data_IF_312613196241
#
_entry.id   IF_312613196241
#
_cell.length_a   1.000
_cell.length_b   1.000
_cell.length_c   1.000
_cell.angle_alpha   90.00
_cell.angle_beta   90.00
_cell.angle_gamma   90.00
#
_symmetry.space_group_name_H-M   'P 1'
#
loop_
_entity.id
_entity.type
_entity.pdbx_description
1 polymer ?
#
# COMPACT_ATOMS: atom_id res chain seq x y z
N UNK A 1 1.85 15.42 9.20
CA UNK A 1 1.94 15.66 7.79
C UNK A 1 1.82 14.96 6.88
N UNK A 2 0.28 15.11 5.98
CA UNK A 2 -0.10 14.29 5.11
C UNK A 2 0.79 14.14 4.17
N UNK A 3 0.64 12.68 3.92
CA UNK A 3 1.47 12.08 3.00
C UNK A 3 0.12 11.93 2.05
N UNK A 4 0.21 12.74 0.85
CA UNK A 4 -0.32 12.36 -0.52
C UNK A 4 0.41 11.86 -1.72
N UNK A 5 0.14 10.96 -2.51
CA UNK A 5 0.19 10.27 -3.79
C UNK A 5 1.08 8.93 -2.82
N UNK A 6 0.73 8.52 -1.70
CA UNK A 6 1.04 7.09 -1.46
C UNK A 6 1.25 6.14 -2.19
N UNK A 7 2.17 5.09 -2.68
CA UNK A 7 1.64 4.09 -3.45
C UNK A 7 1.50 2.86 -2.32
N UNK A 8 0.27 2.34 -2.34
CA UNK A 8 0.04 0.82 -1.10
C UNK A 8 -0.52 -0.39 -2.06
N UNK A 9 -0.23 -1.10 -1.26
CA UNK A 9 -0.40 -2.66 -1.88
C UNK A 9 -2.42 -2.47 -1.32
N UNK A 10 -2.59 -3.28 -1.95
CA UNK A 10 -4.40 -3.74 -1.98
C UNK A 10 -4.08 -4.66 -0.58
N UNK A 11 -4.22 -5.16 0.94
CA UNK A 11 -4.14 -6.04 1.58
C UNK A 11 -4.95 -7.49 0.98
N UNK A 12 -4.44 -8.55 1.97
CA UNK A 12 -5.42 -9.49 1.55
C UNK A 12 -6.90 -9.49 2.41
N UNK A 13 -7.68 -9.49 1.69
CA UNK A 13 -9.19 -9.20 2.60
C UNK A 13 -9.86 -10.34 2.49
N UNK A 14 -10.58 -10.48 3.45
CA UNK A 14 -11.43 -11.53 3.59
C UNK A 14 -13.09 -11.11 3.03
N UNK A 15 -12.76 -12.44 2.15
CA UNK A 15 -14.23 -12.30 1.50
C UNK A 15 -14.14 -12.10 -0.52
N UNK A 16 -12.39 -11.78 -0.37
CA UNK A 16 -11.45 -11.14 -1.70
C UNK A 16 -12.18 -10.08 -2.27
N UNK A 17 -13.04 -9.04 -1.71
CA UNK A 17 -13.29 -7.86 -2.36
C UNK A 17 -12.93 -6.93 -1.24
N UNK A 18 -13.22 -5.36 -1.57
CA UNK A 18 -13.14 -4.25 -1.00
C UNK A 18 -13.43 -3.07 -1.33
N UNK A 19 -14.12 -2.13 -0.84
CA UNK A 19 -14.63 -0.73 -1.24
C UNK A 19 -13.39 0.26 -0.66
N UNK A 20 -12.87 1.11 -1.81
CA UNK A 20 -12.28 2.27 -1.76
C UNK A 20 -12.48 3.69 -1.48
N UNK A 21 -12.05 4.47 -1.00
CA UNK A 21 -12.82 5.84 -0.35
C UNK A 21 -12.56 6.79 -2.12
N UNK A 22 -12.97 7.72 -1.84
CA UNK A 22 -12.85 8.78 -3.55
C UNK A 22 -11.59 9.42 -3.39
N UNK A 23 -10.82 9.16 -2.83
CA UNK A 23 -9.36 9.69 -1.99
C UNK A 23 -8.14 8.73 -3.01
N UNK A 24 -8.92 7.20 -3.09
CA UNK A 24 -7.73 6.54 -3.63
C UNK A 24 -7.89 6.03 -5.07
N UNK A 25 -6.81 5.41 -5.55
CA UNK A 25 -7.20 5.53 -7.09
C UNK A 25 -6.26 3.87 -7.12
N UNK A 26 -7.00 3.26 -7.62
CA UNK A 26 -6.66 2.15 -8.16
C UNK A 26 -5.76 1.55 -9.63
N UNK A 27 -4.54 1.34 -9.31
CA UNK A 27 -3.41 0.92 -10.55
C UNK A 27 -3.23 -0.20 -10.94
N UNK A 28 -3.82 -0.42 -11.58
CA UNK A 28 -3.59 -1.55 -12.62
C UNK A 28 -2.28 -2.05 -13.43
N UNK A 29 -1.23 -2.63 -13.37
CA UNK A 29 -0.40 -2.95 -14.53
C UNK A 29 -0.92 -3.31 -15.94
N UNK A 30 -0.52 -2.84 -16.79
CA UNK A 30 -0.54 -3.10 -17.95
C UNK A 30 -0.19 -4.41 -18.48
N UNK A 31 -0.77 -5.50 -19.37
CA UNK A 31 -0.10 -6.51 -19.90
C UNK A 31 1.49 -6.59 -19.91
N UNK A 32 1.50 -7.80 -19.19
CA UNK A 32 2.81 -8.33 -19.08
C UNK A 32 3.87 -7.50 -18.36
N UNK A 33 3.38 -5.95 -17.67
CA UNK A 33 4.50 -5.48 -16.13
C UNK A 33 4.09 -6.40 -14.90
N UNK A 34 5.36 -6.76 -14.36
CA UNK A 34 5.34 -6.98 -12.90
C UNK A 34 4.70 -6.26 -11.90
N UNK A 35 3.78 -6.66 -11.60
CA UNK A 35 3.38 -5.88 -10.11
C UNK A 35 4.12 -5.40 -9.28
N UNK A 36 4.81 -6.47 -8.28
CA UNK A 36 5.44 -5.79 -7.83
C UNK A 36 6.47 -5.64 -7.72
N UNK A 37 7.04 -4.83 -9.24
CA UNK A 37 8.34 -3.88 -9.71
C UNK A 37 7.22 -2.91 -9.68
N UNK A 38 6.30 -3.08 -10.37
CA UNK A 38 5.65 -1.23 -10.57
C UNK A 38 5.39 -1.08 -9.05
N UNK A 39 5.09 -1.49 -8.39
CA UNK A 39 4.43 -1.01 -7.04
C UNK A 39 5.53 -0.60 -6.33
N UNK A 40 6.87 -1.29 -6.33
CA UNK A 40 8.26 -0.96 -5.82
C UNK A 40 8.48 0.70 -6.65
N UNK A 41 8.72 0.86 -8.08
CA UNK A 41 8.46 1.65 -8.84
C UNK A 41 8.28 3.04 -8.15
N UNK A 42 6.86 2.74 -8.14
CA UNK A 42 6.17 3.98 -7.50
C UNK A 42 6.19 4.01 -6.30
N UNK A 43 6.62 3.24 -5.16
CA UNK A 43 6.82 3.55 -3.78
C UNK A 43 7.78 4.12 -3.26
N UNK A 44 8.96 3.90 -4.30
CA UNK A 44 10.55 4.62 -3.59
C UNK A 44 11.07 5.15 -4.69
N UNK A 45 10.17 5.74 -6.05
CA UNK A 45 10.96 6.85 -6.97
C UNK A 45 10.57 8.14 -6.47
N UNK A 46 10.55 9.29 -7.14
CA UNK A 46 10.27 10.29 -6.86
C UNK A 46 8.71 10.69 -7.53
N UNK A 47 7.86 9.48 -7.85
CA UNK A 47 6.45 9.54 -8.45
C UNK A 47 5.63 10.84 -6.98
N UNK A 48 6.06 9.99 -5.98
CA UNK A 48 4.83 10.87 -4.94
C UNK A 48 5.60 12.48 -4.94
N UNK A 49 6.29 12.93 -5.29
CA UNK A 49 6.93 14.09 -5.10
C UNK A 49 6.59 15.02 -6.00
N UNK A 50 6.31 13.87 -7.49
CA UNK A 50 6.13 14.86 -8.10
C UNK A 50 4.72 14.82 -8.45
N UNK A 51 4.08 13.88 -8.21
CA UNK A 51 2.19 13.93 -8.35
C UNK A 51 1.90 15.00 -7.34
N UNK A 52 2.42 15.13 -6.02
CA UNK A 52 2.28 16.12 -4.75
C UNK A 52 2.23 17.11 -5.41
N UNK A 53 3.37 17.69 -6.21
CA UNK A 53 3.70 18.86 -6.34
C UNK A 53 2.40 19.61 -7.23
N UNK A 54 1.52 19.04 -7.79
CA UNK A 54 0.30 19.01 -8.99
C UNK A 54 -0.89 18.89 -8.18
N UNK A 55 -0.91 18.23 -7.22
CA UNK A 55 -2.15 18.92 -5.76
C UNK A 55 -2.54 19.98 -5.79
N UNK A 56 -3.96 20.30 -6.08
CA UNK A 56 -4.31 21.17 -6.20
C UNK A 56 -5.44 21.48 -4.82
N UNK A 57 -5.51 22.61 -4.00
CA UNK A 57 -6.43 22.95 -3.41
C UNK A 57 -5.52 23.06 -1.59
N UNK A 58 -5.98 24.36 -0.83
CA UNK A 58 -5.51 24.95 0.37
C UNK A 58 -6.09 24.12 1.45
N UNK A 59 -7.20 23.41 1.83
CA UNK A 59 -7.41 22.48 3.26
C UNK A 59 -7.50 21.02 2.03
N UNK A 60 -7.52 20.35 1.62
CA UNK A 60 -8.00 18.91 1.01
C UNK A 60 -6.91 18.93 -0.25
N UNK A 61 -6.15 17.92 -0.25
CA UNK A 61 -5.09 17.69 -1.61
C UNK A 61 -5.61 16.41 -2.26
N UNK A 62 -6.71 16.86 -3.40
CA UNK A 62 -6.98 15.69 -4.37
C UNK A 62 -6.52 14.76 -5.05
N UNK A 63 -5.97 14.13 -4.93
CA UNK A 63 -4.82 13.06 -6.23
C UNK A 63 -6.02 13.23 -6.91
N UNK A 64 -5.40 14.06 -8.62
CA UNK A 64 -5.92 13.75 -9.90
C UNK A 64 -5.18 12.82 -10.52
N UNK A 65 -6.05 12.02 -10.92
CA UNK A 65 -5.96 10.57 -11.83
C UNK A 65 -5.40 11.02 -12.64
N UNK A 66 -5.26 11.84 -13.47
CA UNK A 66 -4.45 12.20 -15.20
C UNK A 66 -3.28 12.61 -14.40
N UNK A 67 -2.75 13.02 -13.68
CA UNK A 67 -1.40 13.33 -13.67
C UNK A 67 -0.46 11.94 -12.63
N UNK A 68 -1.34 11.13 -12.49
CA UNK A 68 -0.52 9.99 -11.98
C UNK A 68 -0.09 9.04 -13.62
N UNK A 69 -1.42 9.30 -14.64
CA UNK A 69 -0.94 8.89 -16.03
C UNK A 69 0.38 9.51 -16.75
N UNK A 70 0.54 10.88 -16.20
CA UNK A 70 1.68 12.07 -17.23
C UNK A 70 3.17 11.58 -16.38
N UNK A 71 2.96 10.62 -15.31
CA UNK A 71 4.48 10.36 -14.58
C UNK A 71 5.00 10.02 -15.41
N UNK A 72 6.25 10.09 -15.60
CA UNK A 72 7.15 9.87 -17.06
C UNK A 72 8.51 9.09 -15.97
N UNK A 73 8.74 7.90 -16.35
CA UNK A 73 9.66 7.45 -15.73
C UNK A 73 10.24 6.65 -16.73
N UNK A 74 12.00 6.03 -16.42
CA UNK A 74 11.96 4.67 -16.93
C UNK A 74 11.71 3.18 -16.37
N UNK A 75 11.04 2.10 -17.39
CA UNK A 75 10.51 1.26 -17.20
C UNK A 75 11.33 -0.01 -17.62
N UNK A 76 11.97 -0.62 -16.53
CA UNK A 76 13.00 -2.04 -17.21
C UNK A 76 12.26 -2.89 -18.09
N UNK A 77 13.21 -3.68 -18.81
CA UNK A 77 12.61 -4.81 -19.50
C UNK A 77 11.69 -5.66 -18.96
N UNK A 78 11.15 -6.53 -19.45
CA UNK A 78 10.42 -7.53 -18.90
C UNK A 78 10.54 -8.30 -18.15
N UNK A 79 11.79 -8.96 -18.87
CA UNK A 79 12.83 -9.58 -18.19
C UNK A 79 13.18 -9.58 -16.88
N UNK A 80 13.92 -8.36 -16.71
CA UNK A 80 14.44 -7.55 -15.54
C UNK A 80 13.29 -7.58 -14.57
N UNK A 81 12.21 -6.66 -14.63
CA UNK A 81 10.59 -7.15 -13.72
C UNK A 81 10.27 -8.05 -13.55
N UNK A 82 10.62 -9.22 -14.37
CA UNK A 82 10.24 -10.23 -13.58
C UNK A 82 11.38 -10.81 -12.66
N UNK A 83 12.37 -10.84 -13.30
CA UNK A 83 13.19 -11.00 -12.01
C UNK A 83 13.60 -10.50 -10.83
N UNK A 84 12.86 -9.46 -10.58
CA UNK A 84 12.77 -8.75 -9.81
C UNK A 84 11.96 -9.05 -8.49
N UNK A 85 10.60 -9.22 -9.68
CA UNK A 85 9.27 -9.44 -9.09
C UNK A 85 9.39 -10.77 -8.40
N UNK A 86 10.73 -12.07 -8.73
CA UNK A 86 11.01 -13.50 -8.13
C UNK A 86 11.74 -12.82 -6.85
N UNK A 87 12.42 -12.03 -6.92
CA UNK A 87 13.25 -12.21 -6.11
C UNK A 87 12.38 -10.55 -4.71
N UNK A 88 11.86 -10.05 -4.89
CA UNK A 88 11.00 -9.05 -3.67
C UNK A 88 9.70 -9.45 -3.52
N UNK A 89 8.93 -10.30 -4.58
CA UNK A 89 7.49 -10.98 -4.07
C UNK A 89 7.58 -11.45 -2.95
N UNK A 90 8.28 -12.36 -2.51
CA UNK A 90 8.87 -13.48 -0.88
C UNK A 90 8.55 -12.48 -0.05
N UNK A 91 9.34 -11.15 0.31
CA UNK A 91 9.51 -10.07 0.92
C UNK A 91 8.21 -8.92 1.13
N UNK A 92 7.70 -8.74 0.21
CA UNK A 92 6.26 -8.37 0.40
C UNK A 92 5.18 -9.25 0.68
N UNK A 93 5.50 -10.73 0.24
CA UNK A 93 4.43 -11.16 0.84
C UNK A 93 4.33 -12.16 2.47
N UNK A 94 5.65 -11.67 2.81
CA UNK A 94 6.39 -11.83 4.31
C UNK A 94 5.67 -10.58 5.55
N UNK A 95 6.19 -9.06 4.31
CA UNK A 95 5.13 -8.24 5.37
C UNK A 95 3.72 -8.03 5.20
N UNK A 96 3.25 -8.67 4.27
CA UNK A 96 1.49 -9.08 4.22
C UNK A 96 1.05 -9.97 5.24
N UNK A 97 1.91 -10.84 6.15
CA UNK A 97 2.10 -12.00 7.00
C UNK A 97 1.96 -10.92 8.33
N UNK A 98 3.53 -10.55 8.02
CA UNK A 98 3.69 -9.61 9.99
C UNK A 98 2.60 -9.03 9.73
N UNK A 99 1.94 -8.25 8.88
CA UNK A 99 0.94 -6.87 9.38
C UNK A 99 -0.28 -7.99 9.77
N UNK A 100 -0.86 -8.98 9.00
CA UNK A 100 -2.46 -9.62 9.80
C UNK A 100 -1.87 -10.45 10.91
N UNK A 101 -0.78 -10.92 11.51
CA UNK A 101 -0.02 -10.98 12.84
C UNK A 101 -0.40 -9.79 13.64
N UNK A 102 0.29 -8.94 13.29
CA UNK A 102 0.26 -7.68 14.10
C UNK A 102 -0.96 -6.94 14.73
N UNK A 103 -1.73 -6.94 13.38
CA UNK A 103 -3.75 -6.91 13.44
C UNK A 103 -4.11 -7.84 14.53
N UNK A 104 -4.07 -9.14 14.79
CA UNK A 104 -4.36 -10.17 15.43
C UNK A 104 -4.11 -10.26 16.78
N UNK A 105 -2.75 -9.40 16.60
CA UNK A 105 -2.05 -9.36 18.17
C UNK A 105 -2.34 -7.87 19.17
N UNK A 106 -2.60 -7.19 18.05
CA UNK A 106 -3.68 -6.05 18.73
C UNK A 106 -5.16 -6.38 19.25
N UNK A 107 -5.91 -7.36 17.94
CA UNK A 107 -6.99 -7.51 18.57
C UNK A 107 -7.33 -7.92 19.95
N UNK A 108 -6.29 -9.27 19.90
CA UNK A 108 -5.91 -9.93 21.43
C UNK A 108 -5.45 -9.20 22.61
N UNK A 109 -4.84 -8.02 22.33
CA UNK A 109 -4.68 -7.21 23.59
C UNK A 109 -5.55 -5.97 23.91
N UNK A 110 -6.09 -5.68 22.70
CA UNK A 110 -7.34 -5.07 23.38
C UNK A 110 -8.33 -5.52 23.69
N UNK A 111 -8.36 -6.78 23.35
CA UNK A 111 -9.84 -7.80 24.21
C UNK A 111 -9.19 -8.00 25.49
N UNK A 112 -8.02 -8.79 25.84
CA UNK A 112 -7.45 -8.70 27.28
C UNK A 112 -7.34 -7.43 28.23
N UNK A 113 -6.94 -6.21 27.73
CA UNK A 113 -6.51 -5.58 28.39
C UNK A 113 -7.73 -4.96 29.64
N UNK A 114 -8.54 -4.88 29.06
CA UNK A 114 -9.67 -4.43 30.07
C UNK A 114 -9.61 -5.55 30.78
N UNK A 115 -9.91 -6.71 30.47
CA UNK A 115 -10.17 -7.98 31.72
C UNK A 115 -8.99 -7.64 32.46
N UNK A 116 -7.89 -7.69 32.36
CA UNK A 116 -6.76 -7.52 33.25
C UNK A 116 -6.87 -6.62 33.74
N UNK A 117 -7.36 -5.33 33.71
CA UNK A 117 -7.00 -3.83 34.60
C UNK A 117 -8.47 -3.76 35.92
N UNK A 118 -9.62 -4.75 35.35
CA UNK A 118 -10.82 -4.89 35.87
C UNK A 118 -10.64 -6.10 36.95
N UNK A 119 -8.82 -6.66 36.65
CA UNK A 119 -9.37 -8.48 37.50
C UNK A 119 -10.18 -9.82 37.55
N UNK A 120 -11.01 -9.13 36.16
CA UNK A 120 -11.64 -10.48 35.52
C UNK A 120 -10.81 -11.92 35.28
N UNK A 121 -9.96 -11.02 34.68
CA UNK A 121 -8.66 -12.34 34.76
C UNK A 121 -7.48 -12.13 35.62
N UNK A 122 -6.47 -13.03 36.05
CA UNK A 122 -5.86 -12.83 36.99
C UNK A 122 -4.06 -13.42 36.07
N UNK A 123 -3.01 -12.98 35.94
CA UNK A 123 -2.00 -13.17 35.56
C UNK A 123 -1.40 -14.25 36.56
#
# INVERSE_FOLDING_TARGET
>A
RRIVARAARVPTLEGGFGVISMDLVKIAPKDGNDKDYIYSLLRWSGFSDEVKNHANGANVLHLIPDRITDYKTYIAPMDQQKEFGKKVGPLLGLIDKLELQNESLRRTRDLLLPKLVTGEIRV
#
